data_IF_626161592703
#
_entry.id   IF_626161592703
#
_cell.length_a   1.000
_cell.length_b   1.000
_cell.length_c   1.000
_cell.angle_alpha   90.00
_cell.angle_beta   90.00
_cell.angle_gamma   90.00
#
_symmetry.space_group_name_H-M   'P 1'
#
loop_
_entity.id
_entity.type
_entity.pdbx_description
1 polymer ?
#
# COMPACT_ATOMS: atom_id res chain seq x y z
N UNK A 1 -36.12 17.74 43.56
CA UNK A 1 -34.58 17.51 42.06
C UNK A 1 -35.57 16.90 41.18
N UNK A 2 -36.23 17.47 40.05
CA UNK A 2 -36.88 16.87 39.10
C UNK A 2 -35.49 16.27 38.21
N UNK A 3 -35.42 15.33 37.52
CA UNK A 3 -34.95 14.64 36.77
C UNK A 3 -34.42 15.52 35.46
N UNK A 4 -33.42 16.04 35.39
CA UNK A 4 -32.99 17.00 34.00
C UNK A 4 -33.37 16.14 33.06
N UNK A 5 -33.27 15.06 31.98
CA UNK A 5 -34.40 14.29 31.68
C UNK A 5 -35.31 13.78 31.17
N UNK A 6 -36.25 14.11 31.74
CA UNK A 6 -38.09 13.86 31.60
C UNK A 6 -38.90 14.72 30.81
N UNK A 7 -39.11 14.74 29.80
CA UNK A 7 -39.44 15.18 28.96
C UNK A 7 -39.54 14.56 27.49
N UNK A 8 -40.83 14.77 26.95
CA UNK A 8 -40.70 14.51 25.68
C UNK A 8 -39.85 14.67 24.27
N UNK A 9 -39.44 16.22 24.54
CA UNK A 9 -38.51 16.80 23.99
C UNK A 9 -36.92 16.30 23.88
N UNK A 10 -36.33 15.98 24.85
CA UNK A 10 -35.10 15.42 25.22
C UNK A 10 -35.46 13.71 23.84
N UNK A 11 -36.03 13.02 24.77
CA UNK A 11 -36.09 11.99 23.61
C UNK A 11 -36.58 12.56 22.46
N UNK A 12 -36.73 13.64 21.66
CA UNK A 12 -37.13 13.80 20.14
C UNK A 12 -35.44 14.12 19.96
N UNK A 13 -34.94 15.35 20.86
CA UNK A 13 -33.29 15.54 20.16
C UNK A 13 -32.11 14.02 20.08
N UNK A 14 -32.86 12.88 21.00
CA UNK A 14 -31.80 11.86 21.22
C UNK A 14 -31.72 11.35 19.79
N UNK A 15 -33.27 11.00 19.56
CA UNK A 15 -33.52 10.03 18.53
C UNK A 15 -32.77 10.83 17.46
N UNK A 16 -32.71 12.27 17.30
CA UNK A 16 -32.89 12.95 15.85
C UNK A 16 -30.91 12.75 16.06
N UNK A 17 -30.49 13.00 17.16
CA UNK A 17 -28.83 13.15 16.95
C UNK A 17 -28.70 11.39 17.07
N UNK A 18 -29.50 10.75 17.39
CA UNK A 18 -28.92 9.52 16.64
C UNK A 18 -29.07 9.27 15.26
N UNK A 19 -30.21 9.64 15.25
CA UNK A 19 -30.49 9.20 13.27
C UNK A 19 -29.19 10.26 12.57
N UNK A 20 -28.77 11.32 12.94
CA UNK A 20 -28.02 11.93 12.72
C UNK A 20 -26.79 11.32 12.02
N UNK A 21 -26.06 10.77 13.34
CA UNK A 21 -25.28 9.83 13.66
C UNK A 21 -25.20 8.75 12.53
N UNK A 22 -26.18 8.10 12.53
CA UNK A 22 -26.39 6.41 11.66
C UNK A 22 -26.87 6.84 10.46
N UNK A 23 -27.15 7.92 9.65
CA UNK A 23 -27.41 8.84 8.83
C UNK A 23 -25.74 9.05 8.39
N UNK A 24 -25.17 9.59 8.78
CA UNK A 24 -24.13 10.63 8.04
C UNK A 24 -23.23 9.82 7.47
N UNK A 25 -22.92 8.55 7.79
CA UNK A 25 -22.12 7.79 6.61
C UNK A 25 -22.73 7.97 4.92
N UNK A 26 -24.17 7.44 4.94
CA UNK A 26 -24.63 8.35 3.54
C UNK A 26 -25.23 9.50 3.56
N UNK A 27 -24.80 9.86 3.94
CA UNK A 27 -24.92 11.59 3.96
C UNK A 27 -23.56 12.22 3.14
N UNK A 28 -22.70 12.09 4.27
CA UNK A 28 -21.10 12.04 3.57
C UNK A 28 -20.84 11.39 2.39
N UNK A 29 -21.50 10.30 1.84
CA UNK A 29 -21.31 9.62 0.68
C UNK A 29 -22.18 10.47 -0.22
N UNK A 30 -22.85 11.38 -0.32
CA UNK A 30 -23.57 12.23 -1.21
C UNK A 30 -23.31 13.50 -1.24
N UNK A 31 -22.71 14.15 -0.52
CA UNK A 31 -22.36 15.35 -0.32
C UNK A 31 -20.85 15.64 -0.10
N UNK A 32 -20.09 14.69 0.03
CA UNK A 32 -19.01 15.02 0.00
C UNK A 32 -17.59 13.98 -1.09
N UNK A 33 -16.98 15.21 -2.12
CA UNK A 33 -16.10 14.59 -3.05
C UNK A 33 -15.09 13.86 -2.96
N UNK A 34 -15.17 12.21 -3.48
CA UNK A 34 -14.00 11.92 -2.70
C UNK A 34 -12.41 12.52 -3.18
N UNK A 35 -12.19 13.59 -3.69
CA UNK A 35 -11.12 14.30 -3.45
C UNK A 35 -10.83 14.96 -1.99
N UNK A 36 -12.25 15.46 -1.86
CA UNK A 36 -12.04 16.01 -0.42
C UNK A 36 -11.77 15.01 0.51
N UNK A 37 -12.63 13.48 0.43
CA UNK A 37 -12.42 12.47 1.17
C UNK A 37 -10.54 12.46 1.56
N UNK A 38 -10.00 12.01 -0.01
CA UNK A 38 -8.22 11.99 -0.03
C UNK A 38 -8.16 13.17 1.24
N UNK A 39 -8.34 14.27 0.95
CA UNK A 39 -7.52 15.15 1.87
C UNK A 39 -7.35 15.47 3.31
N UNK A 40 -8.66 15.44 3.45
CA UNK A 40 -8.59 14.94 4.83
C UNK A 40 -8.40 14.06 5.65
N UNK A 41 -7.85 12.89 4.82
CA UNK A 41 -7.24 11.72 5.38
C UNK A 41 -6.04 12.20 6.13
N UNK A 42 -5.57 11.58 7.37
CA UNK A 42 -4.68 12.18 7.92
C UNK A 42 -3.20 11.84 7.31
N UNK A 43 -2.64 13.10 7.49
CA UNK A 43 -0.96 12.78 7.35
C UNK A 43 0.01 11.86 7.42
N UNK A 44 -0.30 11.10 8.32
CA UNK A 44 0.02 9.49 9.16
C UNK A 44 -0.28 9.03 8.12
N UNK A 45 -0.97 8.80 7.31
CA UNK A 45 -1.24 7.68 6.46
C UNK A 45 -0.71 7.46 5.21
N UNK A 46 -0.27 8.76 4.88
CA UNK A 46 0.52 8.80 3.80
C UNK A 46 0.37 9.95 3.12
N UNK A 47 0.93 10.31 1.86
CA UNK A 47 0.36 11.73 1.14
C UNK A 47 -0.50 11.82 0.54
N UNK A 48 -1.67 12.23 1.29
CA UNK A 48 -2.99 12.34 0.41
C UNK A 48 -2.81 12.79 -0.70
N UNK A 49 -2.54 14.00 -0.54
CA UNK A 49 -2.84 14.99 -1.73
C UNK A 49 -2.00 14.06 -2.98
N UNK A 50 -0.88 13.57 -3.03
CA UNK A 50 -0.38 12.37 -4.16
C UNK A 50 -1.53 11.85 -4.48
N UNK A 51 -1.85 11.16 -3.61
CA UNK A 51 -3.04 9.79 -3.46
C UNK A 51 -3.83 10.41 -4.37
N UNK A 52 -4.23 11.39 -3.90
CA UNK A 52 -5.68 12.32 -4.70
C UNK A 52 -5.13 12.55 -6.27
N UNK A 53 -4.40 12.90 -6.49
CA UNK A 53 -3.81 13.16 -7.83
C UNK A 53 -3.67 12.06 -8.72
N UNK A 54 -2.87 10.97 -8.07
CA UNK A 54 -2.80 9.55 -8.93
C UNK A 54 -3.85 8.77 -9.14
N UNK A 55 -4.89 8.98 -8.29
CA UNK A 55 -5.82 8.25 -8.36
C UNK A 55 -7.20 8.97 -9.14
N UNK A 56 -7.36 10.25 -9.10
CA UNK A 56 -8.38 10.59 -9.22
C UNK A 56 -8.34 11.74 -10.24
N UNK A 57 -6.93 12.39 -10.24
CA UNK A 57 -6.63 13.20 -11.36
C UNK A 57 -5.41 12.71 -12.37
N UNK A 58 -4.55 12.30 -12.45
CA UNK A 58 -4.01 12.11 -13.27
C UNK A 58 -4.71 10.82 -14.30
N UNK A 59 -4.45 11.08 -15.53
CA UNK A 59 -4.97 10.45 -16.38
C UNK A 59 -4.00 9.47 -17.55
N UNK A 60 -4.43 8.27 -18.18
CA UNK A 60 -3.73 7.99 -19.28
C UNK A 60 -3.59 6.53 -18.63
N UNK A 61 -3.01 5.55 -19.07
CA UNK A 61 -2.71 3.86 -18.85
C UNK A 61 -1.29 3.99 -17.90
N UNK A 62 -1.61 3.24 -17.21
CA UNK A 62 0.39 2.77 -16.51
C UNK A 62 0.90 1.31 -17.06
N UNK A 63 1.68 1.11 -16.91
CA UNK A 63 2.07 -0.49 -17.31
C UNK A 63 2.51 -1.21 -15.68
N UNK A 64 2.71 -0.09 -14.65
CA UNK A 64 2.48 -0.96 -13.53
C UNK A 64 2.29 -0.20 -12.18
N UNK A 65 1.25 -0.06 -11.26
CA UNK A 65 0.63 0.37 -10.21
C UNK A 65 1.51 -0.65 -9.46
N UNK A 66 2.47 -0.21 -8.31
CA UNK A 66 2.33 -0.67 -6.93
C UNK A 66 1.60 -0.22 -6.08
N UNK A 67 0.85 -0.72 -5.21
CA UNK A 67 -0.01 -0.29 -4.30
C UNK A 67 0.40 -1.43 -3.16
N UNK A 68 0.68 -0.59 -1.85
CA UNK A 68 0.86 -1.00 -0.81
C UNK A 68 1.46 -0.15 0.24
N UNK A 69 1.86 -0.68 1.13
CA UNK A 69 2.31 -0.07 2.68
C UNK A 69 3.77 0.80 2.39
N UNK A 70 4.22 1.46 3.13
CA UNK A 70 5.75 1.86 3.16
C UNK A 70 6.71 1.50 2.71
N UNK A 71 6.66 -0.32 2.96
CA UNK A 71 7.84 -1.09 2.66
C UNK A 71 8.00 -1.17 1.29
N UNK A 72 6.29 -1.36 0.80
CA UNK A 72 6.69 -1.20 -0.95
C UNK A 72 7.04 0.83 -1.95
N UNK A 73 6.39 1.48 -0.71
CA UNK A 73 6.87 2.93 -1.20
C UNK A 73 8.73 2.64 -1.13
N UNK A 74 9.38 2.28 0.13
CA UNK A 74 10.54 2.58 0.05
C UNK A 74 11.33 1.08 -1.10
N UNK A 75 11.04 0.84 -1.59
CA UNK A 75 11.32 -0.81 -2.02
C UNK A 75 11.41 -0.17 -3.66
N UNK A 76 11.03 0.94 -4.09
CA UNK A 76 10.90 1.16 -5.69
C UNK A 76 11.28 1.87 -5.91
N UNK A 77 12.87 1.92 -7.11
CA UNK A 77 13.26 3.15 -7.76
C UNK A 77 13.09 2.94 -9.13
N UNK A 78 12.30 4.05 -9.20
CA UNK A 78 10.89 3.97 -10.76
C UNK A 78 12.34 4.44 -11.60
N UNK A 79 13.54 4.98 -11.33
CA UNK A 79 13.88 5.64 -13.12
C UNK A 79 14.61 4.41 -12.76
N UNK A 80 15.45 3.30 -11.70
CA UNK A 80 16.10 2.25 -12.34
C UNK A 80 15.19 1.14 -12.98
N UNK A 81 14.11 1.15 -12.19
CA UNK A 81 13.21 -0.04 -12.51
C UNK A 81 12.74 0.19 -13.98
N UNK A 82 12.78 1.44 -14.77
CA UNK A 82 12.31 2.09 -16.09
C UNK A 82 13.43 1.09 -16.86
N UNK A 83 14.83 1.55 -16.21
CA UNK A 83 15.98 0.92 -17.32
C UNK A 83 15.85 -0.96 -17.51
N UNK A 84 15.32 -1.55 -16.31
CA UNK A 84 15.44 -2.94 -16.52
C UNK A 84 14.04 -3.58 -16.82
N UNK A 85 13.28 -2.60 -17.23
CA UNK A 85 11.96 -3.15 -18.03
C UNK A 85 11.62 -2.24 -19.28
N UNK A 86 12.49 -2.36 -20.29
CA UNK A 86 12.41 -1.49 -21.64
C UNK A 86 10.79 -2.04 -21.75
N UNK A 87 10.14 -1.17 -22.17
CA UNK A 87 8.99 -1.44 -23.26
C UNK A 87 9.49 -0.78 -25.00
N UNK A 88 8.61 -1.60 -25.86
CA UNK A 88 8.86 -1.37 -27.22
C UNK A 88 7.85 0.10 -27.65
N UNK A 89 8.92 1.31 -27.70
CA UNK A 89 8.56 2.10 -28.60
C UNK A 89 8.08 3.17 -27.27
N UNK A 90 8.04 2.96 -25.73
CA UNK A 90 7.64 4.63 -24.85
C UNK A 90 8.50 3.76 -23.78
N UNK A 91 8.62 4.77 -23.06
CA UNK A 91 9.13 4.66 -21.63
C UNK A 91 8.42 3.99 -20.79
N UNK A 92 8.82 3.22 -19.85
CA UNK A 92 7.63 1.99 -18.39
C UNK A 92 7.49 3.42 -17.88
N UNK A 93 5.90 2.90 -17.63
CA UNK A 93 4.59 3.92 -17.18
C UNK A 93 4.84 3.38 -15.69
N UNK A 94 5.28 3.75 -14.45
CA UNK A 94 4.97 3.00 -12.76
C UNK A 94 4.85 4.27 -12.24
N UNK A 95 4.02 3.83 -11.09
CA UNK A 95 3.44 4.70 -10.31
C UNK A 95 3.88 3.98 -8.86
N UNK A 96 4.01 4.16 -7.69
CA UNK A 96 3.65 3.44 -6.27
C UNK A 96 2.51 4.45 -5.54
N UNK A 97 1.44 3.78 -4.95
CA UNK A 97 0.55 4.26 -4.47
C UNK A 97 0.21 3.26 -3.00
N UNK A 98 1.75 4.25 -2.18
CA UNK A 98 1.79 4.08 -0.89
C UNK A 98 1.18 4.49 0.39
N UNK A 99 0.81 3.54 1.33
CA UNK A 99 0.52 4.52 2.57
C UNK A 99 0.88 3.41 3.98
N UNK A 100 0.85 4.38 5.00
CA UNK A 100 1.97 3.88 6.38
C UNK A 100 1.32 2.78 6.32
N UNK A 101 1.06 1.95 7.20
CA UNK A 101 0.26 0.89 8.20
C UNK A 101 0.40 -0.16 7.00
N UNK A 102 -0.06 -1.30 7.14
CA UNK A 102 -0.76 -2.44 6.12
C UNK A 102 -2.71 -2.21 6.05
N UNK A 103 -2.86 -2.48 5.48
CA UNK A 103 -3.89 -1.90 4.39
C UNK A 103 -4.47 -2.43 3.38
N UNK A 104 -4.59 -3.86 3.50
CA UNK A 104 -5.41 -4.10 2.07
C UNK A 104 -6.85 -3.98 1.91
N UNK A 105 -7.45 -3.25 3.01
CA UNK A 105 -9.27 -2.53 2.65
C UNK A 105 -8.85 -1.52 2.03
N UNK A 106 -7.63 -0.36 2.90
CA UNK A 106 -7.50 0.69 1.67
C UNK A 106 -6.57 0.51 0.90
N UNK A 107 -5.66 -0.09 0.40
CA UNK A 107 -5.44 -0.58 -1.08
C UNK A 107 -6.38 -1.42 -2.07
N UNK A 108 -7.38 -1.78 -1.16
CA UNK A 108 -9.01 -2.36 -2.28
C UNK A 108 -9.58 -0.97 -2.25
N UNK A 109 -9.31 0.19 -1.58
CA UNK A 109 -10.41 1.00 -2.07
C UNK A 109 -9.81 2.39 -2.87
N UNK A 110 -8.48 2.26 -2.85
CA UNK A 110 -7.24 3.13 -3.47
C UNK A 110 -7.69 2.23 -5.35
N UNK A 111 -7.52 1.03 -5.32
CA UNK A 111 -7.45 0.72 -6.49
C UNK A 111 -9.21 0.72 -7.20
N UNK A 112 -10.13 0.37 -6.09
CA UNK A 112 -11.40 0.33 -6.78
C UNK A 112 -11.76 2.14 -7.50
N UNK A 113 -10.92 3.13 -6.97
CA UNK A 113 -11.00 4.45 -7.01
C UNK A 113 -9.86 4.91 -8.27
N UNK A 114 -9.02 4.12 -8.49
CA UNK A 114 -7.69 3.97 -9.45
C UNK A 114 -8.72 3.64 -11.12
N UNK A 115 -9.25 2.63 -10.49
CA UNK A 115 -9.85 2.00 -11.95
C UNK A 115 -10.88 2.37 -12.23
N UNK A 116 -11.88 3.65 -11.28
CA UNK A 116 -12.82 4.07 -12.08
C UNK A 116 -12.45 5.71 -12.66
N UNK A 117 -11.03 5.63 -12.97
CA UNK A 117 -10.62 6.69 -13.69
C UNK A 117 -9.27 6.36 -14.80
N UNK A 118 -9.16 5.33 -14.31
CA UNK A 118 -7.42 4.62 -15.10
C UNK A 118 -6.66 3.13 -15.01
N UNK A 119 -6.23 3.09 -15.93
CA UNK A 119 -6.24 1.52 -16.09
C UNK A 119 -4.60 1.23 -15.59
N UNK A 120 -4.11 -0.18 -15.34
CA UNK A 120 -2.87 -0.46 -15.36
C UNK A 120 -2.82 -1.49 -15.67
N UNK A 121 -1.80 -2.34 -16.34
CA UNK A 121 -1.81 -3.86 -16.98
C UNK A 121 -1.19 -4.45 -15.79
N UNK A 122 -0.22 -4.31 -14.95
CA UNK A 122 -0.09 -4.81 -14.02
C UNK A 122 0.01 -4.30 -12.60
N UNK A 123 -0.70 -5.16 -11.48
CA UNK A 123 -0.72 -4.40 -10.25
C UNK A 123 0.03 -5.01 -9.26
N UNK A 124 0.92 -4.90 -8.62
CA UNK A 124 1.74 -5.17 -7.38
C UNK A 124 1.55 -4.71 -6.18
N UNK A 125 0.69 -6.01 -5.22
CA UNK A 125 1.30 -5.39 -3.81
C UNK A 125 1.78 -6.26 -2.71
N UNK A 126 2.17 -5.76 -1.88
CA UNK A 126 3.03 -6.21 -0.55
C UNK A 126 2.29 -7.74 -0.22
N UNK A 127 3.36 -8.64 0.13
CA UNK A 127 2.75 -9.58 0.75
C UNK A 127 3.02 -9.17 2.30
N UNK A 128 1.97 -9.71 2.63
CA UNK A 128 1.12 -9.83 4.12
C UNK A 128 2.87 -10.48 5.12
N UNK A 129 3.43 -9.45 5.48
CA UNK A 129 4.50 -10.02 6.21
C UNK A 129 4.23 -9.43 7.35
N UNK A 130 3.02 -8.58 7.87
CA UNK A 130 2.90 -8.48 9.05
C UNK A 130 1.13 -8.56 9.12
N UNK A 131 0.74 -9.36 10.27
CA UNK A 131 -0.51 -9.90 10.04
C UNK A 131 -1.69 -8.31 10.20
N UNK A 132 -2.54 -7.90 9.30
CA UNK A 132 -3.54 -6.80 9.33
C UNK A 132 -4.42 -7.04 10.30
N UNK A 133 -4.70 -6.67 11.97
CA UNK A 133 -5.85 -7.19 12.61
C UNK A 133 -6.61 -6.21 12.72
N UNK A 134 -6.64 -4.85 12.31
CA UNK A 134 -7.33 -3.45 12.24
C UNK A 134 -7.23 -3.02 10.82
N UNK A 135 -8.66 -2.38 10.68
CA UNK A 135 -8.71 -1.48 9.60
C UNK A 135 -7.24 -0.14 9.56
N UNK A 136 -7.03 -0.09 8.24
CA UNK A 136 -5.75 1.09 8.14
C UNK A 136 -6.75 1.99 8.38
N UNK A 137 -5.79 2.96 9.42
CA UNK A 137 -6.73 4.24 9.84
C UNK A 137 -7.21 5.28 8.65
N UNK A 138 -6.22 5.35 7.69
CA UNK A 138 -7.05 6.15 6.42
C UNK A 138 -8.26 5.58 5.69
N UNK A 139 -8.62 4.28 5.73
CA UNK A 139 -9.96 3.61 5.06
C UNK A 139 -11.49 4.60 5.48
N UNK A 140 -10.97 4.55 6.59
CA UNK A 140 -12.54 5.27 7.49
C UNK A 140 -12.81 7.06 7.12
N UNK A 141 -11.74 7.46 6.32
CA UNK A 141 -11.86 8.65 5.50
C UNK A 141 -12.39 8.61 4.05
N UNK A 142 -12.04 7.35 3.50
CA UNK A 142 -12.00 7.22 1.87
C UNK A 142 -13.65 6.33 1.81
N UNK A 143 -13.65 5.68 2.39
CA UNK A 143 -14.45 4.90 2.38
C UNK A 143 -15.95 5.30 2.04
N UNK A 144 -16.60 4.52 0.76
CA UNK A 144 -18.12 5.33 0.86
C UNK A 144 -19.33 4.24 0.52
N UNK A 145 -20.09 4.30 1.29
CA UNK A 145 -21.68 3.65 1.11
C UNK A 145 -22.31 3.05 -0.26
N UNK A 146 -22.48 1.90 -0.92
CA UNK A 146 -22.60 1.18 -1.91
C UNK A 146 -21.66 0.96 -2.89
N UNK A 147 -19.83 1.16 -2.05
CA UNK A 147 -19.13 -0.12 -2.84
C UNK A 147 -18.95 -0.67 -2.13
N UNK A 148 -18.43 -2.14 -3.28
CA UNK A 148 -18.96 -3.53 -2.52
C UNK A 148 -17.81 -3.48 -1.45
N UNK A 149 -18.16 -3.77 -0.31
CA UNK A 149 -17.19 -4.14 1.01
C UNK A 149 -17.11 -5.59 0.67
N UNK A 150 -16.14 -6.40 0.68
CA UNK A 150 -15.41 -7.46 0.69
C UNK A 150 -16.22 -8.02 2.37
N UNK A 151 -15.99 -6.94 3.25
CA UNK A 151 -16.20 -7.69 4.35
C UNK A 151 -17.18 -7.49 5.14
N UNK A 152 -18.67 -7.49 4.27
CA UNK A 152 -20.11 -7.70 4.56
C UNK A 152 -20.37 -9.34 4.59
N UNK A 153 -19.76 -10.30 4.88
CA UNK A 153 -20.20 -11.82 5.07
C UNK A 153 -20.18 -11.97 6.41
N UNK A 154 -21.41 -13.10 7.39
CA UNK A 154 -21.08 -13.06 8.47
C UNK A 154 -20.17 -13.20 9.44
N UNK A 155 -18.88 -13.53 8.68
CA UNK A 155 -17.78 -13.81 9.61
C UNK A 155 -16.97 -11.77 9.58
N UNK A 156 -17.31 -11.09 8.96
CA UNK A 156 -17.03 -10.18 8.89
C UNK A 156 -17.51 -9.08 9.53
N UNK A 157 -19.03 -9.41 9.94
CA UNK A 157 -20.10 -8.66 10.55
C UNK A 157 -19.70 -7.35 11.30
N UNK A 158 -18.91 -7.97 12.32
CA UNK A 158 -18.02 -7.08 13.32
C UNK A 158 -16.93 -5.97 12.90
N UNK A 159 -16.53 -6.26 11.55
CA UNK A 159 -15.54 -5.37 11.01
C UNK A 159 -16.72 -4.28 10.18
N UNK A 160 -17.83 -4.64 9.73
CA UNK A 160 -18.09 -4.11 9.15
C UNK A 160 -19.10 -3.16 9.71
N UNK A 161 -19.60 -3.29 10.97
CA UNK A 161 -20.56 -2.49 12.28
C UNK A 161 -19.01 -1.23 12.27
N UNK A 162 -18.24 -2.20 13.04
CA UNK A 162 -16.60 -1.12 13.04
C UNK A 162 -16.66 -0.20 12.18
N UNK A 163 -16.28 -0.18 10.93
CA UNK A 163 -16.17 0.40 9.51
C UNK A 163 -17.27 1.89 9.33
N UNK A 164 -18.49 0.99 9.97
CA UNK A 164 -20.10 1.51 9.88
C UNK A 164 -19.70 3.14 10.79
N UNK A 165 -19.52 2.71 11.84
CA UNK A 165 -19.18 3.38 13.33
C UNK A 165 -18.05 4.54 13.18
N UNK A 166 -17.09 3.70 12.55
CA UNK A 166 -15.87 5.06 12.57
C UNK A 166 -16.20 5.60 10.89
N UNK A 167 -16.86 5.21 9.93
CA UNK A 167 -17.63 7.03 9.34
C UNK A 167 -18.58 7.80 9.66
N UNK A 168 -19.35 6.84 10.61
CA UNK A 168 -20.23 7.46 11.22
C UNK A 168 -19.70 9.06 12.29
N UNK A 169 -18.49 8.40 12.89
CA UNK A 169 -17.46 9.21 13.85
C UNK A 169 -16.64 10.35 12.84
N UNK A 170 -16.35 10.06 11.74
CA UNK A 170 -15.81 11.17 10.78
C UNK A 170 -16.25 11.87 9.88
N UNK A 171 -17.57 11.68 9.54
CA UNK A 171 -18.52 12.24 8.51
C UNK A 171 -18.76 13.83 9.12
N UNK A 172 -19.21 14.29 10.12
CA UNK A 172 -18.83 15.69 10.66
C UNK A 172 -17.79 16.55 10.18
N UNK A 173 -16.74 15.59 9.91
CA UNK A 173 -15.47 16.01 9.90
C UNK A 173 -15.25 16.91 8.51
N UNK A 174 -15.42 15.67 7.72
CA UNK A 174 -15.73 15.76 6.23
C UNK A 174 -16.69 16.85 5.52
N UNK A 175 -17.60 16.95 5.99
CA UNK A 175 -18.56 17.58 5.72
C UNK A 175 -18.44 18.83 5.65
N UNK A 176 -17.58 19.34 7.02
CA UNK A 176 -17.18 20.32 7.53
C UNK A 176 -15.57 20.72 5.79
N UNK A 177 -14.93 19.82 6.17
CA UNK A 177 -14.22 20.16 5.41
C UNK A 177 -14.41 20.40 3.74
N UNK A 178 -15.94 19.66 3.34
CA UNK A 178 -16.05 20.35 2.42
C UNK A 178 -16.89 21.45 2.08
N UNK A 179 -17.01 22.18 3.09
CA UNK A 179 -17.80 23.40 3.67
C UNK A 179 -16.51 24.56 2.96
N UNK A 180 -15.37 24.03 3.89
CA UNK A 180 -14.23 25.51 4.70
C UNK A 180 -13.22 25.16 3.04
N UNK A 181 -13.35 24.34 2.87
CA UNK A 181 -12.07 23.86 1.15
C UNK A 181 -13.00 23.21 0.19
N UNK A 182 -13.87 23.97 -0.80
CA UNK A 182 -14.84 23.66 -1.79
C UNK A 182 -13.60 24.37 -2.99
N UNK A 183 -13.36 23.18 -3.30
CA UNK A 183 -12.65 23.14 -4.78
C UNK A 183 -11.18 22.39 -4.52
N UNK A 184 -10.94 22.06 -6.24
CA UNK A 184 -9.50 21.19 -6.61
C UNK A 184 -7.92 21.91 -5.84
N UNK A 185 -8.17 20.99 -5.48
CA UNK A 185 -6.58 21.38 -4.64
C UNK A 185 -5.67 22.20 -5.66
N UNK A 186 -4.79 23.09 -5.27
CA UNK A 186 -3.97 23.65 -5.45
C UNK A 186 -2.87 23.12 -5.53
N UNK A 187 -2.06 21.77 -6.70
CA UNK A 187 -1.24 21.35 -6.79
C UNK A 187 0.52 21.78 -5.67
N UNK A 188 0.30 21.45 -4.54
CA UNK A 188 1.82 21.43 -3.97
C UNK A 188 2.39 20.29 -5.06
N UNK A 189 3.48 20.61 -6.20
CA UNK A 189 3.89 20.09 -6.67
C UNK A 189 4.87 19.18 -7.02
N UNK A 190 4.20 17.71 -5.98
CA UNK A 190 5.08 16.83 -6.22
C UNK A 190 4.82 16.26 -7.61
N UNK A 191 6.07 15.68 -8.20
CA UNK A 191 5.99 15.27 -9.44
C UNK A 191 5.83 13.32 -9.32
N UNK A 192 6.88 13.08 -8.39
CA UNK A 192 6.68 11.99 -7.78
C UNK A 192 6.31 11.47 -6.60
N UNK A 193 6.30 9.81 -6.17
CA UNK A 193 6.37 9.80 -4.82
C UNK A 193 8.02 10.63 -3.70
N UNK A 194 8.76 10.44 -4.21
CA UNK A 194 10.43 10.63 -4.09
C UNK A 194 10.32 12.48 -3.47
N UNK A 195 9.58 12.79 -4.34
CA UNK A 195 9.27 14.79 -3.97
C UNK A 195 8.20 14.94 -2.67
N UNK A 196 8.05 13.97 -2.26
CA UNK A 196 7.09 14.06 -1.07
C UNK A 196 7.80 14.25 0.47
N UNK A 197 8.18 15.03 1.37
CA UNK A 197 8.93 15.24 2.73
C UNK A 197 9.12 14.24 2.74
N UNK A 198 7.97 13.48 3.84
CA UNK A 198 7.99 12.48 4.77
C UNK A 198 8.58 11.30 4.08
N UNK A 199 8.56 11.45 2.78
CA UNK A 199 9.38 10.10 1.83
C UNK A 199 10.79 9.84 2.21
N UNK A 200 11.68 11.22 1.85
CA UNK A 200 12.79 11.32 2.39
C UNK A 200 13.36 10.76 3.76
N UNK A 201 11.86 11.32 4.72
CA UNK A 201 11.97 10.54 6.39
C UNK A 201 11.98 9.39 6.18
N UNK A 202 10.99 8.57 5.98
CA UNK A 202 11.20 7.41 5.65
C UNK A 202 12.45 6.42 4.83
N UNK A 203 12.87 6.95 3.58
CA UNK A 203 13.98 5.61 2.74
C UNK A 203 15.40 6.42 3.80
N UNK A 204 15.47 7.45 4.43
CA UNK A 204 16.75 8.15 4.93
C UNK A 204 17.29 8.52 3.69
N UNK A 205 18.21 9.67 4.14
CA UNK A 205 18.93 10.32 3.41
C UNK A 205 20.39 9.27 2.57
N UNK A 206 20.46 8.89 1.91
CA UNK A 206 21.89 8.28 1.62
C UNK A 206 22.37 8.84 0.24
N UNK A 207 23.18 9.39 0.75
CA UNK A 207 24.51 9.79 -0.64
C UNK A 207 25.45 8.90 -0.77
N UNK A 208 25.71 8.59 -1.88
CA UNK A 208 26.90 7.68 -2.28
C UNK A 208 28.23 7.83 -1.46
N UNK A 209 28.41 8.96 -0.87
CA UNK A 209 29.98 9.47 -0.60
C UNK A 209 29.75 9.47 0.78
N UNK A 210 28.68 9.93 1.52
CA UNK A 210 28.41 9.71 3.10
C UNK A 210 27.90 9.04 3.83
N UNK A 211 27.30 7.59 3.28
CA UNK A 211 26.63 6.64 3.64
C UNK A 211 24.98 6.48 4.29
N UNK A 212 24.55 5.70 4.60
CA UNK A 212 23.23 5.87 5.79
C UNK A 212 23.27 6.67 6.95
N UNK A 213 22.37 8.12 6.66
CA UNK A 213 21.81 8.80 7.83
C UNK A 213 20.30 8.02 8.67
N UNK A 214 20.86 7.44 9.67
CA UNK A 214 19.50 7.25 10.70
C UNK A 214 18.66 8.60 10.68
N UNK A 215 17.12 8.87 10.42
CA UNK A 215 16.57 9.83 10.32
C UNK A 215 16.31 10.28 11.81
N UNK A 216 16.66 9.90 12.76
CA UNK A 216 16.36 10.18 14.31
C UNK A 216 17.97 10.32 14.73
N UNK A 217 18.60 11.51 14.93
CA UNK A 217 19.86 12.04 15.75
C UNK A 217 20.92 11.58 16.08
N UNK A 218 20.75 9.78 15.74
CA UNK A 218 21.91 9.54 15.73
C UNK A 218 23.30 9.84 15.13
N UNK A 219 24.47 10.03 15.80
CA UNK A 219 25.56 10.45 15.35
C UNK A 219 25.82 10.02 13.83
N UNK A 220 26.31 9.76 12.85
CA UNK A 220 26.91 9.59 11.49
C UNK A 220 28.10 8.92 12.01
N UNK A 221 27.81 7.37 11.90
CA UNK A 221 28.11 6.10 11.66
C UNK A 221 28.64 6.90 10.24
N UNK A 222 30.22 6.38 9.96
CA UNK A 222 30.84 6.63 8.65
C UNK A 222 30.27 5.45 8.35
N UNK A 223 29.57 5.01 7.09
CA UNK A 223 29.31 4.20 6.92
C UNK A 223 29.98 3.52 4.94
N UNK A 224 30.18 1.83 4.94
CA UNK A 224 31.00 1.66 4.38
C UNK A 224 29.47 1.57 3.12
N UNK A 225 29.81 2.35 2.15
CA UNK A 225 29.02 1.42 0.72
C UNK A 225 29.65 0.11 0.66
N UNK A 226 28.38 -0.73 0.75
CA UNK A 226 28.77 -2.41 0.14
C UNK A 226 28.37 -2.59 -0.57
N UNK A 227 28.93 -2.16 -1.89
CA UNK A 227 28.42 -2.85 -2.72
C UNK A 227 28.72 -4.73 -3.32
N UNK A 228 28.08 -5.07 -2.83
CA UNK A 228 28.37 -6.57 -3.06
C UNK A 228 28.71 -6.73 -4.64
N UNK A 229 30.05 -7.16 -5.02
CA UNK A 229 30.55 -7.41 -6.14
C UNK A 229 29.28 -8.70 -6.58
N UNK A 230 28.86 -9.38 -6.20
CA UNK A 230 28.00 -10.08 -7.05
C UNK A 230 27.12 -9.80 -7.45
N UNK A 231 26.48 -9.94 -8.84
CA UNK A 231 25.39 -9.28 -9.60
C UNK A 231 24.00 -10.25 -8.07
N UNK A 232 23.36 -8.93 -8.71
CA UNK A 232 21.95 -9.66 -8.01
C UNK A 232 21.01 -10.60 -8.81
N UNK A 233 20.37 -11.67 -7.97
CA UNK A 233 19.86 -12.42 -8.69
C UNK A 233 18.47 -12.51 -8.75
N UNK A 234 17.85 -12.18 -9.96
CA UNK A 234 16.52 -12.50 -10.13
C UNK A 234 15.39 -12.65 -9.22
N UNK A 235 14.09 -12.19 -8.96
CA UNK A 235 13.23 -12.35 -8.21
C UNK A 235 12.38 -13.79 -8.55
N UNK A 236 12.30 -14.34 -7.78
CA UNK A 236 11.57 -16.03 -8.01
C UNK A 236 10.10 -15.67 -8.02
N UNK A 237 9.54 -16.00 -9.02
CA UNK A 237 7.77 -16.77 -9.29
C UNK A 237 7.33 -17.56 -8.86
N UNK A 238 6.90 -17.15 -7.13
CA UNK A 238 6.42 -18.37 -6.71
C UNK A 238 4.87 -18.47 -7.27
N UNK A 239 4.47 -20.00 -7.62
CA UNK A 239 3.06 -20.36 -7.60
C UNK A 239 2.50 -21.52 -6.89
N UNK A 240 1.03 -21.67 -6.74
CA UNK A 240 0.71 -22.59 -6.44
C UNK A 240 1.08 -23.86 -6.78
N UNK A 241 1.10 -24.98 -6.07
CA UNK A 241 1.91 -26.05 -6.73
C UNK A 241 2.86 -26.59 -7.29
N UNK A 242 4.00 -25.35 -7.32
CA UNK A 242 5.12 -25.23 -8.22
C UNK A 242 6.14 -25.46 -6.60
N UNK A 243 7.22 -26.76 -6.52
CA UNK A 243 8.26 -26.50 -6.20
C UNK A 243 8.85 -25.50 -5.51
N UNK A 244 9.18 -24.97 -4.20
CA UNK A 244 9.63 -23.81 -3.77
C UNK A 244 11.28 -23.79 -4.26
N UNK A 245 11.62 -22.22 -4.18
CA UNK A 245 13.63 -22.69 -3.92
C UNK A 245 13.52 -22.82 -2.49
N UNK A 246 14.95 -22.92 -2.24
CA UNK A 246 15.68 -23.72 -0.32
C UNK A 246 15.71 -22.21 0.08
N UNK A 247 15.52 -21.21 -0.59
CA UNK A 247 15.51 -19.92 0.24
C UNK A 247 14.18 -19.68 0.64
N UNK A 248 12.95 -20.78 0.31
CA UNK A 248 11.78 -20.37 1.15
C UNK A 248 11.05 -21.88 1.87
N UNK A 249 10.00 -21.95 2.60
CA UNK A 249 9.61 -22.47 3.12
C UNK A 249 7.87 -22.17 3.81
N UNK A 250 7.01 -23.48 3.40
CA UNK A 250 5.72 -23.06 3.47
C UNK A 250 5.75 -23.08 4.80
N UNK A 251 4.57 -22.38 5.54
CA UNK A 251 3.98 -22.06 6.33
C UNK A 251 2.62 -22.11 6.62
N UNK A 252 1.62 -22.75 7.81
CA UNK A 252 0.48 -22.51 8.06
C UNK A 252 -0.09 -21.55 8.68
N UNK A 253 0.27 -20.49 8.63
CA UNK A 253 0.10 -18.90 9.14
C UNK A 253 -1.02 -18.69 8.12
N UNK A 254 -2.44 -18.15 9.21
CA UNK A 254 -3.09 -17.91 8.51
C UNK A 254 -3.40 -16.48 8.11
N UNK A 255 -4.34 -16.32 7.17
CA UNK A 255 -4.54 -14.95 7.46
C UNK A 255 -5.59 -14.35 8.06
N UNK A 256 -5.71 -12.59 8.26
CA UNK A 256 -6.44 -12.52 9.13
C UNK A 256 -7.69 -12.31 8.63
N UNK A 257 -8.72 -11.85 9.40
CA UNK A 257 -10.14 -11.77 8.63
C UNK A 257 -10.04 -10.60 7.43
N UNK A 258 -9.08 -9.10 7.81
CA UNK A 258 -9.04 -8.11 6.98
C UNK A 258 -8.08 -9.13 5.48
N UNK A 259 -6.86 -9.84 5.77
CA UNK A 259 -6.55 -10.32 4.74
C UNK A 259 -7.73 -11.44 3.91
N UNK A 260 -8.30 -12.25 4.72
CA UNK A 260 -9.22 -13.56 4.04
C UNK A 260 -10.01 -12.45 3.22
N UNK A 261 -10.58 -11.61 3.27
CA UNK A 261 -11.63 -10.57 2.96
C UNK A 261 -11.50 -9.64 1.64
N UNK A 262 -10.59 -9.44 2.03
CA UNK A 262 -9.78 -8.11 0.86
C UNK A 262 -8.92 -8.67 -0.01
N UNK A 263 -7.66 -9.35 -0.11
CA UNK A 263 -6.87 -9.92 -1.27
C UNK A 263 -7.52 -10.99 -2.31
N UNK A 264 -8.51 -11.50 -2.04
CA UNK A 264 -9.20 -12.74 -3.09
C UNK A 264 -10.42 -10.97 -3.73
N UNK A 265 -10.66 -10.35 -3.09
CA UNK A 265 -11.24 -8.95 -3.89
C UNK A 265 -10.40 -8.10 -4.31
N UNK A 266 -9.49 -7.65 -4.47
CA UNK A 266 -8.47 -7.12 -4.35
C UNK A 266 -8.27 -7.97 -6.43
N UNK A 267 -8.18 -9.18 -6.08
CA UNK A 267 -7.72 -10.34 -7.41
C UNK A 267 -8.57 -9.74 -7.51
N UNK A 268 -10.09 -10.15 -7.44
CA UNK A 268 -11.08 -10.01 -8.56
C UNK A 268 -11.38 -8.70 -9.27
N UNK A 269 -10.78 -8.02 -8.62
CA UNK A 269 -11.04 -6.07 -8.79
C UNK A 269 -9.91 -6.33 -10.36
N UNK A 270 -9.03 -6.79 -10.11
CA UNK A 270 -7.77 -6.70 -10.95
C UNK A 270 -8.15 -7.47 -11.95
N UNK A 271 -8.31 -8.81 -12.21
CA UNK A 271 -9.43 -9.35 -13.28
C UNK A 271 -10.74 -8.63 -14.37
N UNK A 272 -11.38 -8.15 -13.07
CA UNK A 272 -12.71 -7.46 -13.56
C UNK A 272 -12.39 -6.02 -14.83
N UNK A 273 -11.19 -5.65 -14.45
CA UNK A 273 -10.63 -4.42 -15.16
C UNK A 273 -9.38 -5.21 -16.09
N UNK A 274 -9.22 -6.07 -16.39
CA UNK A 274 -8.42 -6.43 -16.94
C UNK A 274 -6.71 -6.53 -17.18
N UNK A 275 -6.45 -6.39 -15.36
CA UNK A 275 -5.06 -6.55 -15.07
C UNK A 275 -4.43 -7.05 -14.09
N UNK A 276 -3.04 -7.85 -14.86
CA UNK A 276 -2.54 -9.14 -14.08
C UNK A 276 -1.99 -8.57 -11.88
N UNK A 277 -2.09 -9.09 -11.09
CA UNK A 277 -2.20 -9.10 -9.91
C UNK A 277 -1.03 -9.63 -9.75
N UNK A 278 0.17 -8.85 -8.91
CA UNK A 278 1.31 -10.04 -8.37
C UNK A 278 1.42 -9.65 -6.79
N UNK A 279 2.04 -9.92 -5.75
CA UNK A 279 2.34 -10.44 -4.62
C UNK A 279 3.68 -10.16 -4.59
N UNK A 280 4.23 -9.20 -4.04
CA UNK A 280 5.59 -8.96 -4.17
C UNK A 280 6.24 -8.99 -2.53
N UNK A 281 7.18 -9.84 -2.54
CA UNK A 281 7.55 -10.11 -1.07
C UNK A 281 8.98 -9.68 -0.85
N UNK A 282 9.42 -8.94 0.19
CA UNK A 282 10.95 -7.99 0.24
C UNK A 282 11.37 -8.77 1.44
N UNK A 283 12.87 -9.01 1.24
CA UNK A 283 13.77 -9.50 2.93
C UNK A 283 13.39 -7.76 3.46
N UNK A 284 13.24 -8.48 4.79
CA UNK A 284 13.91 -7.30 5.69
C UNK A 284 15.02 -7.43 6.26
N UNK A 285 15.87 -6.40 7.27
CA UNK A 285 17.03 -6.31 7.47
C UNK A 285 16.97 -7.67 8.47
N UNK A 286 18.31 -7.90 8.35
CA UNK A 286 18.24 -9.21 9.41
C UNK A 286 17.44 -10.57 8.78
N UNK A 287 17.17 -10.78 7.84
CA UNK A 287 16.09 -12.13 7.57
C UNK A 287 17.01 -13.12 7.89
N UNK A 288 16.49 -14.07 8.56
CA UNK A 288 17.28 -15.60 8.08
C UNK A 288 16.51 -16.08 7.10
N UNK A 289 17.02 -16.60 6.33
CA UNK A 289 16.90 -18.34 5.70
C UNK A 289 16.50 -19.36 6.35
N UNK A 290 15.38 -20.05 5.55
CA UNK A 290 14.48 -19.82 4.49
C UNK A 290 13.48 -19.00 5.23
N UNK A 291 13.00 -17.74 4.15
CA UNK A 291 12.05 -17.03 4.34
C UNK A 291 10.41 -17.84 4.46
N UNK A 292 9.97 -17.06 5.05
CA UNK A 292 8.06 -17.93 5.18
C UNK A 292 7.21 -17.75 4.36
N UNK A 293 6.97 -18.52 3.77
CA UNK A 293 5.56 -18.35 3.08
C UNK A 293 4.41 -19.03 3.48
N UNK A 294 3.17 -18.28 3.37
CA UNK A 294 1.82 -18.54 4.11
C UNK A 294 1.40 -19.35 2.75
N UNK A 295 0.89 -20.61 3.41
CA UNK A 295 0.39 -21.97 1.99
C UNK A 295 -0.89 -21.60 2.09
N UNK A 296 -1.53 -20.58 2.89
CA UNK A 296 -3.50 -19.74 2.79
C UNK A 296 -2.98 -18.57 1.76
N UNK A 297 -1.62 -17.73 1.42
CA UNK A 297 -2.11 -16.60 0.41
C UNK A 297 -1.30 -17.47 -0.94
N UNK A 298 -0.51 -18.57 -1.14
CA UNK A 298 -0.40 -19.48 -2.10
C UNK A 298 -2.04 -19.76 -2.70
N UNK A 299 -2.78 -20.22 -1.88
CA UNK A 299 -3.71 -20.86 -2.46
C UNK A 299 -5.02 -20.16 -2.69
N UNK A 300 -5.15 -18.31 -2.56
CA UNK A 300 -5.29 -17.63 -3.39
C UNK A 300 -5.23 -17.61 -4.77
N UNK A 301 -4.07 -18.09 -4.86
CA UNK A 301 -3.91 -18.67 -6.72
C UNK A 301 -3.60 -16.69 -7.28
N UNK A 302 -3.39 -15.85 -6.32
CA UNK A 302 -2.26 -14.61 -6.65
C UNK A 302 -0.57 -14.93 -6.87
N UNK A 303 0.15 -15.07 -7.88
CA UNK A 303 1.50 -15.12 -8.27
C UNK A 303 2.65 -14.54 -7.31
N UNK A 304 3.16 -15.02 -6.29
CA UNK A 304 4.33 -14.51 -5.37
C UNK A 304 5.29 -13.89 -6.06
N UNK A 305 6.26 -12.82 -6.45
CA UNK A 305 7.50 -12.30 -6.80
C UNK A 305 8.01 -12.04 -5.56
N UNK A 306 8.99 -13.13 -5.11
CA UNK A 306 9.94 -12.58 -3.64
C UNK A 306 11.34 -12.91 -4.03
N UNK A 307 11.98 -12.43 -3.10
CA UNK A 307 13.56 -12.32 -3.45
C UNK A 307 13.87 -12.70 -1.88
N UNK A 308 14.91 -12.82 -1.74
CA UNK A 308 15.47 -13.25 -0.45
C UNK A 308 16.72 -12.67 -0.14
N UNK A 309 17.09 -12.53 0.85
CA UNK A 309 18.03 -11.34 1.19
C UNK A 309 19.56 -11.55 0.25
N UNK A 310 19.82 -12.85 0.15
CA UNK A 310 21.08 -13.62 -0.63
C UNK A 310 20.66 -13.27 -2.17
N UNK A 311 20.00 -13.53 -2.47
CA UNK A 311 19.26 -13.12 -3.97
C UNK A 311 19.31 -11.26 -4.36
N UNK A 312 18.93 -10.59 -3.41
CA UNK A 312 18.92 -9.29 -3.49
C UNK A 312 20.44 -8.48 -3.13
N UNK A 313 21.11 -8.97 -2.63
CA UNK A 313 22.29 -7.95 -1.94
C UNK A 313 23.76 -9.63 -1.32
N UNK A 314 23.57 -10.63 -2.23
CA UNK A 314 24.76 -12.01 -2.59
C UNK A 314 24.77 -12.45 -0.74
N UNK A 315 26.34 -13.17 -0.93
CA UNK A 315 26.67 -13.06 0.36
C UNK A 315 26.95 -12.64 1.30
N UNK A 316 26.53 -11.63 1.61
CA UNK A 316 26.83 -10.45 2.59
C UNK A 316 26.85 -10.85 4.28
N UNK A 317 27.58 -10.75 5.06
CA UNK A 317 27.65 -10.66 6.25
C UNK A 317 25.93 -10.45 6.95
N UNK A 318 25.31 -10.99 8.17
CA UNK A 318 23.96 -10.36 8.58
C UNK A 318 24.23 -8.71 8.92
N UNK A 319 25.52 -8.21 9.79
CA UNK A 319 25.50 -7.15 10.51
C UNK A 319 25.81 -6.15 9.33
N UNK A 320 26.06 -6.37 7.54
CA UNK A 320 26.14 -5.51 7.05
C UNK A 320 24.93 -5.31 5.71
N UNK A 321 23.83 -6.33 5.87
CA UNK A 321 22.96 -6.20 5.34
C UNK A 321 21.82 -4.33 5.36
N UNK A 322 22.13 -4.38 6.98
CA UNK A 322 21.59 -3.16 7.15
C UNK A 322 22.52 -1.95 6.50
N UNK A 323 22.88 -1.56 5.37
CA UNK A 323 23.13 -0.61 5.24
C UNK A 323 22.48 -0.74 3.84
N UNK A 324 21.55 -1.62 3.27
CA UNK A 324 20.49 -1.38 2.52
C UNK A 324 19.42 -0.73 2.76
N UNK A 325 19.03 -0.50 4.24
CA UNK A 325 17.58 -0.59 5.32
C UNK A 325 18.14 1.06 5.68
N UNK A 326 17.21 1.89 5.47
CA UNK A 326 16.73 3.10 6.46
C UNK A 326 16.03 2.86 7.87
N UNK A 327 15.44 1.71 8.09
CA UNK A 327 15.15 0.90 9.01
C UNK A 327 15.12 -0.65 9.17
N UNK A 328 14.72 -1.61 10.00
CA UNK A 328 14.81 -2.58 9.56
C UNK A 328 13.83 -3.21 8.79
N UNK A 329 12.87 -2.71 8.27
CA UNK A 329 11.70 -2.69 7.46
C UNK A 329 12.07 -1.96 6.21
N UNK A 330 12.80 -0.86 6.02
CA UNK A 330 12.42 0.03 4.96
C UNK A 330 13.96 -0.10 4.40
N UNK A 331 13.80 -0.15 3.49
CA UNK A 331 14.52 -0.09 2.18
C UNK A 331 15.43 1.57 2.46
N UNK A 332 16.75 1.97 1.76
CA UNK A 332 17.38 2.93 1.67
C UNK A 332 17.31 3.02 -0.15
N UNK A 333 17.80 4.12 -0.64
CA UNK A 333 18.02 4.22 -1.49
C UNK A 333 18.91 3.11 -2.98
N UNK A 334 20.19 2.14 -1.62
CA UNK A 334 20.29 1.51 -2.09
C UNK A 334 19.80 0.26 -2.30
N UNK A 335 19.14 0.44 -1.31
CA UNK A 335 17.74 -1.30 -1.26
C UNK A 335 17.13 -1.08 -2.33
N UNK A 336 16.29 -0.36 -2.57
CA UNK A 336 15.58 0.71 -3.45
C UNK A 336 15.54 0.30 -4.81
N UNK A 337 17.05 0.46 -5.32
CA UNK A 337 17.72 0.44 -6.38
C UNK A 337 18.24 -1.31 -6.58
N UNK A 338 18.44 -1.59 -5.68
CA UNK A 338 19.03 -3.28 -5.84
C UNK A 338 17.46 -3.96 -6.13
N UNK A 339 16.54 -3.34 -5.07
CA UNK A 339 15.00 -4.14 -5.15
C UNK A 339 14.33 -3.70 -7.00
N UNK A 340 14.67 -2.52 -7.69
CA UNK A 340 14.37 -2.41 -8.75
C UNK A 340 14.81 -3.40 -9.83
N UNK A 341 16.42 -3.99 -9.78
CA UNK A 341 17.50 -4.60 -10.57
C UNK A 341 16.66 -6.32 -10.50
N UNK A 342 16.35 -6.56 -9.09
CA UNK A 342 16.00 -8.12 -8.69
C UNK A 342 15.03 -8.49 -9.35
N UNK A 343 13.91 -7.19 -9.17
CA UNK A 343 12.20 -7.34 -9.45
C UNK A 343 12.13 -7.30 -11.13
N UNK A 344 12.98 -6.41 -11.36
CA UNK A 344 12.68 -5.61 -12.71
C UNK A 344 12.69 -6.70 -14.25
N UNK A 345 13.55 -7.53 -13.87
CA UNK A 345 13.37 -9.00 -15.00
C UNK A 345 11.71 -9.99 -14.82
N UNK A 346 11.69 -9.96 -13.78
CA UNK A 346 10.34 -10.63 -13.32
C UNK A 346 8.96 -10.03 -13.66
N UNK A 347 9.11 -8.80 -13.38
CA UNK A 347 7.70 -7.77 -13.57
C UNK A 347 8.18 -7.59 -15.46
N UNK A 348 9.40 -7.27 -16.35
CA UNK A 348 9.13 -7.63 -17.34
C UNK A 348 8.38 -8.24 -17.95
N UNK A 349 8.18 -9.68 -17.96
CA UNK A 349 7.93 -11.19 -18.17
C UNK A 349 6.43 -11.11 -17.98
N UNK A 350 6.14 -10.54 -16.58
CA UNK A 350 4.88 -10.23 -16.26
C UNK A 350 4.23 -9.42 -17.47
N UNK A 351 4.93 -8.30 -17.62
CA UNK A 351 4.52 -6.98 -18.41
C UNK A 351 4.03 -7.82 -20.17
N UNK A 352 5.09 -8.89 -20.58
CA UNK A 352 4.72 -9.51 -21.86
C UNK A 352 3.83 -10.38 -21.67
N UNK A 353 3.76 -11.19 -20.91
CA UNK A 353 2.28 -11.77 -21.08
C UNK A 353 1.02 -11.52 -21.05
N UNK A 354 1.11 -9.77 -20.80
CA UNK A 354 0.17 -9.25 -20.63
C UNK A 354 -0.37 -8.87 -22.30
N UNK A 355 0.41 -8.75 -22.70
CA UNK A 355 0.38 -8.04 -24.21
C UNK A 355 -0.66 -9.19 -25.29
N UNK A 356 -0.17 -10.19 -24.96
CA UNK A 356 -1.39 -11.48 -25.89
C UNK A 356 -2.45 -11.74 -25.26
#
# INVERSE_FOLDING_TARGET
MQPAFSGTGHLIVWIAALATILLSPILTTLIVSPETRYLVMSKRVGPSDWHANQILKETGPLDILFLGNSRMTSAIDHDVLRNEVPTSGAPLKSETVGANFNGYDLAYTFLADFFSHRHARLVVINYPDFPQVDSNPGEKYIRRIGRPDPGLDIKSFGLAVTNYAEMALIGPRLVLASVIRPGPLTRQGYRTMEDFPDFEQTRGSYTPDEGYQESRGSPRAAFVRYDSPDKPEPATMITSGAPLPPEFVLTDSALTPIESAYLPAIKTLCEKNGAALVIMMLPMANSKEPMKISSQVLALGIPILAASTKSMFGNIPPEQDKYNYSTYIHFNSNGARRSAEVFGPALRALLQQTQG
#
